data_IF_814707076624
#
_entry.id   IF_814707076624
#
_cell.length_a   1.000
_cell.length_b   1.000
_cell.length_c   1.000
_cell.angle_alpha   90.00
_cell.angle_beta   90.00
_cell.angle_gamma   90.00
#
_symmetry.space_group_name_H-M   'P 1'
#
loop_
_entity.id
_entity.type
_entity.pdbx_description
1 polymer ?
#
# COMPACT_ATOMS: atom_id res chain seq x y z
N UNK A 1 -4.85 -1.18 5.63
CA UNK A 1 -4.95 0.15 4.92
C UNK A 1 -5.64 -0.18 3.55
N UNK A 2 -5.99 1.07 3.05
CA UNK A 2 -6.52 0.58 1.57
C UNK A 2 -5.47 1.23 0.48
N UNK A 3 -5.35 0.85 -0.44
CA UNK A 3 -4.26 0.88 -1.36
C UNK A 3 -4.96 1.04 -3.20
N UNK A 4 -4.11 1.29 -3.57
CA UNK A 4 -4.43 1.41 -5.53
C UNK A 4 -3.61 0.60 -6.21
N UNK A 5 -2.84 -0.30 -5.80
CA UNK A 5 -2.25 -1.04 -6.20
C UNK A 5 -1.15 -2.39 -5.26
N UNK A 6 -1.14 -3.38 -5.22
CA UNK A 6 -0.50 -4.14 -4.96
C UNK A 6 0.78 -5.06 -5.74
N UNK A 7 1.48 -4.89 -5.41
CA UNK A 7 3.11 -5.96 -5.49
C UNK A 7 3.34 -6.64 -4.65
N UNK A 8 3.80 -7.70 -5.08
CA UNK A 8 4.02 -8.68 -4.25
C UNK A 8 5.46 -8.14 -3.42
N UNK A 9 6.79 -8.04 -5.06
CA UNK A 9 7.62 -7.64 -4.54
C UNK A 9 8.13 -6.60 -4.53
N UNK A 10 7.53 -5.57 -5.12
CA UNK A 10 7.37 -4.05 -4.98
C UNK A 10 6.15 -3.52 -3.42
N UNK A 11 6.03 -4.14 -3.20
CA UNK A 11 5.24 -3.45 -2.06
C UNK A 11 3.76 -2.84 -2.12
N UNK A 12 2.84 -1.95 -1.43
CA UNK A 12 1.66 -1.04 -2.06
C UNK A 12 1.72 -0.07 -2.25
N UNK A 13 1.42 0.18 -3.53
CA UNK A 13 1.14 1.54 -4.14
C UNK A 13 -0.48 2.00 -3.73
N UNK A 14 0.10 3.59 -3.10
CA UNK A 14 -1.11 4.48 -2.23
C UNK A 14 -1.18 5.98 -2.95
N UNK A 15 -2.12 6.46 -3.43
CA UNK A 15 -1.71 7.41 -4.18
C UNK A 15 -2.67 8.63 -3.45
N UNK A 16 -2.10 9.23 -2.61
CA UNK A 16 -3.27 10.21 -1.01
C UNK A 16 -1.79 10.91 -0.94
N UNK A 17 -1.96 11.93 -0.57
CA UNK A 17 -1.56 13.20 -0.54
C UNK A 17 -0.70 13.12 1.66
N UNK A 18 -1.60 11.74 2.37
CA UNK A 18 -1.26 11.32 3.75
C UNK A 18 -0.49 10.10 3.32
N UNK A 19 0.16 10.14 2.29
CA UNK A 19 1.57 8.86 2.36
C UNK A 19 2.58 9.10 3.29
N UNK A 20 2.74 10.09 3.79
CA UNK A 20 3.78 10.31 4.17
C UNK A 20 3.74 9.80 6.09
N UNK A 21 2.22 9.92 6.30
CA UNK A 21 1.48 10.14 7.40
C UNK A 21 1.60 8.43 7.26
N UNK A 22 0.96 7.42 6.48
CA UNK A 22 0.41 5.86 7.02
C UNK A 22 2.21 5.55 6.68
N UNK A 23 2.98 5.88 5.85
CA UNK A 23 4.43 5.18 6.05
C UNK A 23 4.98 5.43 7.74
N UNK A 24 4.72 6.46 8.01
CA UNK A 24 5.13 6.59 10.08
C UNK A 24 4.08 5.76 10.30
N UNK A 25 2.74 5.61 10.38
CA UNK A 25 2.01 4.58 10.93
C UNK A 25 2.27 3.29 10.69
N UNK A 26 2.78 2.82 10.11
CA UNK A 26 3.76 1.13 9.40
C UNK A 26 4.69 1.43 9.91
N UNK A 27 5.48 1.63 10.25
CA UNK A 27 6.68 1.59 10.55
C UNK A 27 6.81 1.76 12.09
N UNK A 28 5.57 2.01 13.01
CA UNK A 28 5.27 1.96 14.16
C UNK A 28 4.17 1.13 14.52
N UNK A 29 3.99 0.17 13.50
CA UNK A 29 2.67 -0.81 13.76
C UNK A 29 3.70 -2.23 14.01
N UNK A 30 3.52 -2.67 14.86
CA UNK A 30 3.93 -4.31 14.86
C UNK A 30 3.42 -5.13 13.54
N UNK A 31 2.26 -5.03 13.02
CA UNK A 31 1.94 -6.14 11.68
C UNK A 31 0.58 -4.60 10.96
N UNK A 32 0.48 -5.15 9.84
CA UNK A 32 -0.30 -4.27 8.90
C UNK A 32 -0.81 -5.04 7.87
N UNK A 33 -2.53 -4.82 7.99
CA UNK A 33 -3.35 -5.68 7.76
C UNK A 33 -4.01 -5.03 6.33
N UNK A 34 -3.86 -5.43 5.52
CA UNK A 34 -4.15 -4.73 4.16
C UNK A 34 -5.35 -5.41 3.17
N UNK A 35 -6.48 -4.33 2.79
CA UNK A 35 -7.50 -5.08 2.53
C UNK A 35 -7.69 -4.66 0.94
N UNK A 36 -7.81 -5.09 0.26
CA UNK A 36 -8.00 -5.05 -1.56
C UNK A 36 -8.77 -5.96 -2.01
N UNK A 37 -9.55 -5.11 -3.04
CA UNK A 37 -10.03 -6.21 -4.33
C UNK A 37 -9.15 -6.75 -4.76
N UNK A 38 -9.34 -7.94 -5.48
CA UNK A 38 -8.45 -8.74 -6.54
C UNK A 38 -7.73 -7.96 -7.42
N UNK A 39 -8.81 -7.03 -8.37
CA UNK A 39 -8.41 -6.56 -9.23
C UNK A 39 -7.20 -5.67 -9.15
N UNK A 40 -6.81 -5.22 -7.66
CA UNK A 40 -5.46 -4.87 -7.55
C UNK A 40 -4.61 -5.59 -7.42
N UNK A 41 -4.79 -6.37 -7.62
CA UNK A 41 -2.94 -7.42 -7.64
C UNK A 41 -2.87 -7.21 -9.13
N UNK A 42 -1.60 -7.01 -9.36
CA UNK A 42 -0.46 -7.13 -10.64
C UNK A 42 -0.70 -5.60 -11.27
N UNK A 43 -1.39 -4.09 -10.36
CA UNK A 43 -0.97 -3.18 -11.13
C UNK A 43 0.32 -2.33 -10.73
N UNK A 44 1.07 -2.52 -11.76
CA UNK A 44 2.41 -1.76 -11.12
C UNK A 44 2.64 -0.88 -10.50
N UNK A 45 3.29 -0.69 -10.06
CA UNK A 45 3.33 1.12 -9.18
C UNK A 45 4.08 1.64 -10.56
N UNK A 46 3.55 2.44 -10.55
CA UNK A 46 4.52 3.44 -11.93
C UNK A 46 5.93 4.24 -11.44
N UNK A 47 7.12 3.63 -12.16
CA UNK A 47 8.23 4.14 -12.05
C UNK A 47 8.54 5.35 -11.62
#
# INVERSE_FOLDING_TARGET
MGTDGIDLNAGVTTFNEVYTVSKAMCNAAREVILMADSSKLAVKAPT
#
